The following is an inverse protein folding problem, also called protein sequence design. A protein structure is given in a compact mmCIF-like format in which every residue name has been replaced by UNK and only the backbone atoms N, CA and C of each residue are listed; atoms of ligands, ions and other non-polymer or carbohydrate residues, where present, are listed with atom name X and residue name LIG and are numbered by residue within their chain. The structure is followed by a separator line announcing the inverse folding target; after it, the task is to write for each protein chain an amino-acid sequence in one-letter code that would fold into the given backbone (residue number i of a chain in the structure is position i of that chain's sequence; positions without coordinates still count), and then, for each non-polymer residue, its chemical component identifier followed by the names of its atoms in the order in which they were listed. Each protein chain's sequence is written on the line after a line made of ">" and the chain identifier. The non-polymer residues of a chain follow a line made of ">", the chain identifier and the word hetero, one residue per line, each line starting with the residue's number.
data_IF_328871153688
#
_entry.id   IF_328871153688
#
_cell.length_a   1.000
_cell.length_b   1.000
_cell.length_c   1.000
_cell.angle_alpha   90.00
_cell.angle_beta   90.00
_cell.angle_gamma   90.00
#
_symmetry.space_group_name_H-M   'P 1'
#
loop_
_entity.id
_entity.type
_entity.pdbx_description
1 polymer ?
#
# COMPACT_ATOMS: atom_id res chain seq x y z
N UNK A 1 -1.28 -20.22 5.64
CA UNK A 1 -0.93 -19.39 4.18
C UNK A 1 -2.57 -18.52 5.26
N UNK A 2 -1.72 -17.26 5.32
CA UNK A 2 -2.80 -16.36 6.11
C UNK A 2 -4.19 -16.73 5.47
N UNK A 3 -5.17 -16.33 6.45
CA UNK A 3 -6.50 -16.11 5.77
C UNK A 3 -7.05 -14.68 5.49
N UNK A 4 -6.75 -14.33 4.27
CA UNK A 4 -6.85 -12.97 3.53
C UNK A 4 -8.65 -12.95 3.47
N UNK A 5 -8.92 -11.85 4.64
CA UNK A 5 -10.27 -11.32 4.08
C UNK A 5 -10.10 -10.47 3.02
N UNK A 6 -10.80 -11.01 1.62
CA UNK A 6 -11.22 -10.17 0.91
C UNK A 6 -11.97 -9.23 0.56
N UNK A 7 -12.16 -8.00 0.28
CA UNK A 7 -13.43 -7.31 0.21
C UNK A 7 -14.31 -8.20 -0.11
N UNK A 8 -15.63 -7.73 0.06
CA UNK A 8 -16.46 -8.32 -0.71
C UNK A 8 -16.41 -8.90 -1.80
N UNK A 9 -16.89 -10.16 -2.40
CA UNK A 9 -16.03 -10.14 -3.82
C UNK A 9 -17.20 -9.82 -4.49
N UNK A 10 -16.85 -8.86 -5.74
CA UNK A 10 -17.33 -9.55 -7.13
C UNK A 10 -18.79 -9.72 -7.69
N UNK A 11 -19.75 -9.61 -7.09
CA UNK A 11 -21.14 -10.18 -6.83
C UNK A 11 -22.38 -9.07 -7.21
N UNK A 12 -21.78 -8.09 -7.03
CA UNK A 12 -23.11 -6.88 -6.69
C UNK A 12 -23.27 -6.12 -8.50
N UNK A 13 -22.77 -6.61 -9.31
CA UNK A 13 -23.48 -6.03 -10.73
C UNK A 13 -24.33 -6.88 -11.54
N UNK A 14 -24.71 -7.61 -10.90
CA UNK A 14 -25.70 -8.89 -11.94
C UNK A 14 -27.49 -8.04 -10.99
N UNK A 15 -27.12 -7.77 -10.17
CA UNK A 15 -28.98 -7.85 -9.55
C UNK A 15 -28.98 -6.40 -8.99
N UNK A 16 -28.00 -5.19 -8.85
CA UNK A 16 -28.44 -3.96 -9.50
C UNK A 16 -29.03 -3.81 -10.76
N UNK A 17 -31.02 -3.09 -10.99
CA UNK A 17 -30.96 -2.49 -12.12
C UNK A 17 -30.14 -0.92 -12.53
N UNK A 18 -28.93 -0.93 -11.49
CA UNK A 18 -28.45 0.35 -12.12
C UNK A 18 -27.62 -0.04 -12.89
N UNK A 19 -27.89 1.02 -13.83
CA UNK A 19 -27.18 0.95 -15.26
C UNK A 19 -25.74 1.83 -15.28
N UNK A 20 -25.29 2.03 -13.70
CA UNK A 20 -24.06 2.71 -13.62
C UNK A 20 -23.64 2.53 -12.49
N UNK A 21 -22.53 2.50 -11.79
CA UNK A 21 -22.14 2.23 -10.64
C UNK A 21 -22.56 3.50 -9.61
N UNK A 22 -22.74 3.27 -8.35
CA UNK A 22 -23.55 4.77 -7.36
C UNK A 22 -22.47 4.94 -5.93
N UNK A 23 -21.83 5.51 -5.91
CA UNK A 23 -21.39 6.74 -6.80
C UNK A 23 -20.80 6.69 -8.13
N UNK A 24 -21.64 7.29 -9.02
CA UNK A 24 -20.78 7.34 -10.86
C UNK A 24 -19.70 7.64 -10.55
N UNK A 25 -18.35 7.28 -11.49
CA UNK A 25 -17.02 7.89 -11.52
C UNK A 25 -16.81 8.45 -12.13
N UNK A 26 -15.77 9.67 -11.08
CA UNK A 26 -15.55 10.85 -11.75
C UNK A 26 -14.57 11.11 -12.70
N UNK A 27 -14.02 9.87 -13.45
CA UNK A 27 -13.31 9.95 -14.77
C UNK A 27 -13.11 8.63 -14.84
N UNK A 28 -12.18 8.57 -16.14
CA UNK A 28 -11.56 6.98 -16.56
C UNK A 28 -10.84 6.74 -15.45
N UNK A 29 -10.00 7.16 -15.01
CA UNK A 29 -8.95 6.80 -14.52
C UNK A 29 -9.80 6.25 -12.72
N UNK A 30 -10.69 7.19 -12.25
CA UNK A 30 -11.45 6.50 -11.16
C UNK A 30 -11.92 5.09 -11.51
N UNK A 31 -12.41 4.75 -12.94
CA UNK A 31 -13.57 4.09 -13.36
C UNK A 31 -12.65 2.91 -13.31
N UNK A 32 -11.64 2.73 -13.96
CA UNK A 32 -10.26 1.76 -13.90
C UNK A 32 -9.27 1.44 -12.59
N UNK A 33 -9.02 2.52 -11.65
CA UNK A 33 -8.94 2.03 -10.22
C UNK A 33 -9.72 1.55 -9.21
N UNK A 34 -10.98 1.67 -9.56
CA UNK A 34 -12.35 1.03 -8.75
C UNK A 34 -12.47 -0.28 -8.97
N UNK A 35 -12.06 -1.11 -10.52
CA UNK A 35 -12.19 -2.35 -10.75
C UNK A 35 -11.02 -2.70 -10.91
N UNK A 36 -10.15 -2.61 -9.92
CA UNK A 36 -8.76 -3.36 -9.50
C UNK A 36 -8.56 -3.37 -7.81
N UNK A 37 -8.07 -4.25 -7.10
CA UNK A 37 -7.84 -4.33 -6.29
C UNK A 37 -6.38 -3.38 -4.73
N UNK A 38 -5.70 -3.06 -5.98
CA UNK A 38 -4.41 -1.81 -5.97
C UNK A 38 -4.81 -1.21 -5.66
N UNK A 39 -4.25 -0.16 -4.38
CA UNK A 39 -4.44 1.20 -4.73
C UNK A 39 -3.05 1.53 -5.87
N UNK A 40 -2.97 2.72 -6.68
CA UNK A 40 -2.57 3.14 -7.05
C UNK A 40 -2.01 4.54 -7.39
N UNK A 41 -1.16 4.39 -8.01
CA UNK A 41 0.04 6.03 -8.02
C UNK A 41 0.75 5.82 -9.45
N UNK A 42 0.51 7.20 -9.72
CA UNK A 42 1.33 7.43 -11.30
C UNK A 42 2.39 8.39 -11.07
N UNK A 43 3.69 8.11 -11.30
CA UNK A 43 4.44 8.92 -10.91
C UNK A 43 5.11 9.67 -12.03
N UNK A 44 5.76 10.62 -12.36
CA UNK A 44 6.17 11.76 -13.46
C UNK A 44 7.33 12.33 -13.55
N UNK A 45 8.32 11.89 -13.72
CA UNK A 45 9.58 13.02 -13.41
C UNK A 45 10.10 13.04 -12.27
N UNK A 46 9.99 11.73 -11.50
CA UNK A 46 10.49 11.26 -9.67
C UNK A 46 9.32 11.89 -8.98
N UNK A 47 8.10 12.74 -10.05
CA UNK A 47 7.10 13.18 -9.22
C UNK A 47 5.78 12.64 -8.97
N UNK A 48 4.80 12.59 -8.08
CA UNK A 48 3.54 12.14 -7.65
C UNK A 48 2.48 13.01 -8.07
N UNK A 49 2.39 12.41 -9.76
CA UNK A 49 1.34 13.16 -10.80
C UNK A 49 -0.17 12.67 -10.27
N UNK A 50 -0.60 11.48 -10.08
CA UNK A 50 -2.14 11.16 -9.48
C UNK A 50 -1.38 10.53 -9.02
N UNK A 51 -3.03 9.96 -7.66
CA UNK A 51 -3.22 8.49 -7.21
C UNK A 51 -4.69 8.19 -7.27
N UNK A 52 -5.00 6.73 -6.91
CA UNK A 52 -5.98 6.54 -6.18
C UNK A 52 -6.16 5.58 -5.11
N UNK A 53 -5.59 5.93 -4.20
CA UNK A 53 -5.60 5.56 -2.81
C UNK A 53 -6.33 5.12 -2.08
N UNK A 54 -7.34 4.37 -1.77
CA UNK A 54 -8.15 4.24 -0.80
C UNK A 54 -8.17 3.86 0.36
N UNK A 55 -6.48 2.57 0.12
CA UNK A 55 -6.31 1.74 1.78
C UNK A 55 -5.07 2.05 2.09
N UNK A 56 -4.75 3.55 2.17
CA UNK A 56 -3.62 3.78 3.25
C UNK A 56 -3.33 3.06 4.30
N UNK A 57 -1.74 3.26 4.83
CA UNK A 57 -1.57 2.57 6.03
C UNK A 57 -0.95 3.90 6.91
N UNK A 58 -1.40 4.69 7.31
CA UNK A 58 -1.20 5.82 8.22
C UNK A 58 -0.63 7.13 7.62
N UNK A 59 -0.75 7.05 6.13
CA UNK A 59 -0.30 8.05 5.63
C UNK A 59 -1.01 8.74 4.47
N UNK A 60 -0.95 10.08 4.08
CA UNK A 60 -2.31 10.77 3.43
C UNK A 60 -1.82 10.93 2.17
N UNK A 61 -2.52 10.39 0.89
CA UNK A 61 -2.11 10.59 -0.41
C UNK A 61 -2.35 12.01 -1.11
N UNK A 62 -3.35 12.90 -0.34
CA UNK A 62 -3.02 13.87 -0.90
C UNK A 62 -2.31 14.85 -0.22
N UNK A 63 -1.62 14.77 0.89
CA UNK A 63 -0.36 15.50 1.39
C UNK A 63 0.79 15.32 0.48
N UNK A 64 1.00 14.32 -0.06
CA UNK A 64 2.13 13.52 -0.53
C UNK A 64 2.08 14.15 -2.70
N UNK A 65 1.01 14.19 -2.94
CA UNK A 65 1.12 14.91 -4.02
C UNK A 65 2.02 16.17 -4.41
N UNK A 66 2.43 16.11 -5.97
CA UNK A 66 3.74 16.78 -6.39
C UNK A 66 4.85 16.47 -5.28
N UNK A 67 5.27 15.72 -4.85
CA UNK A 67 6.50 15.16 -3.96
C UNK A 67 7.24 14.28 -4.82
N UNK A 68 8.37 14.39 -4.79
CA UNK A 68 9.28 13.17 -5.01
C UNK A 68 9.75 12.03 -4.67
N UNK A 69 9.95 10.89 -5.12
CA UNK A 69 10.53 9.89 -4.55
C UNK A 69 10.72 10.28 -2.68
N UNK A 70 12.16 10.84 -3.11
CA UNK A 70 12.86 11.06 -1.80
C UNK A 70 12.26 11.87 -0.82
N UNK A 71 11.36 12.83 -0.81
CA UNK A 71 10.63 13.78 -0.26
C UNK A 71 9.13 12.76 0.42
N UNK A 72 8.99 12.20 -0.49
CA UNK A 72 7.47 11.01 -0.13
C UNK A 72 7.98 10.52 1.29
N UNK A 73 9.40 9.89 0.90
CA UNK A 73 10.13 8.60 1.56
C UNK A 73 11.11 9.14 2.92
N UNK A 74 10.69 10.41 3.09
CA UNK A 74 11.99 11.23 4.19
C UNK A 74 12.40 10.95 5.15
N UNK A 75 11.29 10.50 6.12
CA UNK A 75 10.64 9.65 7.46
C UNK A 75 11.36 7.99 7.36
N UNK A 76 11.36 7.28 5.90
CA UNK A 76 11.13 6.37 6.33
C UNK A 76 13.10 5.64 6.97
N UNK A 77 12.76 5.26 8.33
CA UNK A 77 14.31 4.69 9.13
C UNK A 77 15.48 4.00 7.90
N UNK A 78 16.14 3.89 8.44
CA UNK A 78 17.51 2.72 7.73
C UNK A 78 17.24 2.85 5.86
N UNK A 79 16.96 4.13 5.19
CA UNK A 79 17.39 4.42 4.46
C UNK A 79 18.46 5.35 3.62
N UNK A 80 18.83 4.80 2.58
CA UNK A 80 19.99 5.87 2.15
C UNK A 80 19.44 6.65 1.08
N UNK A 81 19.49 8.20 1.34
CA UNK A 81 18.85 9.40 0.97
C UNK A 81 19.69 9.32 -0.30
N UNK A 82 21.06 8.89 -0.50
CA UNK A 82 21.82 9.50 -1.52
C UNK A 82 21.15 8.28 -2.91
N UNK A 83 21.06 7.38 -2.33
CA UNK A 83 20.52 6.24 -3.88
C UNK A 83 19.06 6.47 -4.66
N UNK A 84 18.21 7.66 -4.26
CA UNK A 84 16.80 7.49 -4.94
C UNK A 84 16.82 8.01 -6.67
N UNK A 85 18.05 8.51 -6.76
CA UNK A 85 17.93 8.30 -8.65
C UNK A 85 18.34 7.36 -8.97
N UNK A 86 19.39 6.38 -8.10
CA UNK A 86 19.22 5.34 -9.06
C UNK A 86 18.28 4.42 -8.63
N UNK A 87 17.48 4.50 -7.71
CA UNK A 87 16.28 3.12 -7.76
C UNK A 87 15.05 4.18 -8.64
N UNK A 88 14.90 5.52 -8.87
CA UNK A 88 14.10 5.97 -9.97
C UNK A 88 14.77 5.62 -10.83
N UNK A 89 15.62 5.92 -11.29
CA UNK A 89 16.35 5.51 -13.11
C UNK A 89 15.63 4.16 -13.40
N UNK A 90 15.98 3.18 -11.98
CA UNK A 90 15.95 1.75 -11.99
C UNK A 90 14.60 1.38 -12.51
N UNK A 91 14.09 2.34 -11.58
CA UNK A 91 11.85 1.99 -11.53
C UNK A 91 11.50 1.79 -13.10
N UNK A 92 12.12 2.93 -13.76
CA UNK A 92 11.89 3.62 -14.88
C UNK A 92 12.45 2.72 -16.08
N UNK A 93 13.60 1.99 -15.92
CA UNK A 93 14.11 1.40 -17.00
C UNK A 93 14.16 0.11 -17.05
N UNK A 94 14.23 -0.59 -15.74
CA UNK A 94 14.44 -2.12 -15.34
C UNK A 94 13.26 -2.93 -15.03
N UNK A 95 11.68 -3.02 -14.85
CA UNK A 95 10.56 -3.04 -14.59
C UNK A 95 9.99 -4.38 -15.24
N UNK A 96 9.37 -4.78 -14.71
CA UNK A 96 8.58 -4.67 -13.35
C UNK A 96 9.49 -5.11 -12.17
N UNK A 97 9.41 -4.49 -11.21
CA UNK A 97 9.94 -4.79 -10.19
C UNK A 97 8.66 -5.41 -9.09
N UNK A 98 9.11 -6.13 -8.35
CA UNK A 98 8.48 -6.23 -7.47
C UNK A 98 8.44 -6.70 -5.74
N UNK A 99 8.36 -5.46 -4.55
CA UNK A 99 8.72 -5.66 -3.24
C UNK A 99 7.03 -5.98 -2.42
N UNK A 100 8.02 -6.76 -1.25
CA UNK A 100 6.59 -6.51 -0.04
C UNK A 100 7.17 -5.53 0.67
N UNK A 101 6.22 -4.81 1.41
CA UNK A 101 5.99 -3.85 2.45
C UNK A 101 5.01 -4.68 3.57
N UNK A 102 5.22 -4.31 5.12
CA UNK A 102 4.24 -5.18 5.98
C UNK A 102 4.50 -3.94 7.47
N UNK A 103 3.43 -4.32 8.01
CA UNK A 103 3.34 -3.75 9.29
C UNK A 103 2.40 -4.52 10.07
N UNK A 104 2.16 -4.05 11.24
CA UNK A 104 1.26 -4.78 12.22
C UNK A 104 0.05 -3.72 12.77
N UNK A 105 -1.02 -4.33 12.72
CA UNK A 105 -2.16 -3.42 12.84
C UNK A 105 -3.33 -3.85 13.96
N UNK A 106 -3.92 -3.07 15.04
CA UNK A 106 -5.00 -3.41 15.64
C UNK A 106 -6.13 -4.03 15.13
N UNK A 107 -6.58 -3.34 13.71
CA UNK A 107 -7.56 -3.74 13.03
C UNK A 107 -7.22 -4.83 11.64
N UNK A 108 -8.56 -5.15 11.10
CA UNK A 108 -8.84 -5.77 10.14
C UNK A 108 -9.15 -4.84 8.81
N UNK A 109 -9.63 -3.61 9.62
CA UNK A 109 -9.83 -1.99 8.44
C UNK A 109 -8.75 -1.85 7.20
N UNK A 110 -9.04 -1.83 6.29
CA UNK A 110 -8.24 -1.31 5.27
C UNK A 110 -7.26 -0.40 5.22
N UNK A 111 -8.90 0.58 5.21
CA UNK A 111 -8.26 2.61 4.91
C UNK A 111 -7.94 2.97 6.63
N UNK A 112 -6.75 3.02 6.75
CA UNK A 112 -6.03 3.67 7.87
C UNK A 112 -5.74 4.57 7.64
N UNK A 113 -6.42 5.54 6.63
CA UNK A 113 -6.29 7.45 6.36
C UNK A 113 -5.82 8.03 7.90
N UNK A 114 -4.70 9.22 7.94
CA UNK A 114 -4.63 9.11 9.00
C UNK A 114 -5.84 10.38 9.77
N UNK A 115 -6.92 10.38 9.12
CA UNK A 115 -7.88 11.74 9.84
C UNK A 115 -8.72 10.49 10.00
N UNK A 116 -8.53 9.16 10.37
CA UNK A 116 -9.61 8.04 10.94
C UNK A 116 -9.43 8.04 12.22
N UNK A 117 -8.41 8.05 12.49
CA UNK A 117 -7.41 7.40 14.09
C UNK A 117 -7.65 5.98 14.30
N UNK A 118 -7.51 5.08 13.20
CA UNK A 118 -7.33 3.68 13.58
C UNK A 118 -6.27 3.11 13.61
N UNK A 119 -6.09 2.16 13.83
CA UNK A 119 -4.98 0.80 13.62
C UNK A 119 -3.43 0.81 14.03
N UNK A 120 -3.66 2.17 15.21
CA UNK A 120 -2.57 2.33 16.15
C UNK A 120 -2.64 2.03 17.54
N UNK A 121 -3.52 0.97 17.95
CA UNK A 121 -3.15 0.84 19.35
C UNK A 121 -3.29 -0.31 19.56
N UNK A 122 -1.55 -1.18 19.67
CA UNK A 122 -1.03 -2.49 19.45
C UNK A 122 -1.93 -3.29 20.92
N UNK A 123 -2.79 -3.72 20.67
CA UNK A 123 -3.51 -4.85 21.11
C UNK A 123 -2.92 -5.96 21.22
N UNK A 124 -2.49 -7.39 21.67
CA UNK A 124 -2.01 -8.43 21.97
C UNK A 124 -2.84 -9.69 21.49
N UNK A 125 -4.25 -9.01 21.63
CA UNK A 125 -5.32 -10.23 21.51
C UNK A 125 -5.91 -9.88 20.32
N UNK A 126 -5.57 -8.55 20.00
CA UNK A 126 -6.39 -8.01 18.38
C UNK A 126 -5.30 -8.06 17.27
N UNK A 127 -4.27 -8.40 17.05
CA UNK A 127 -3.89 -8.31 15.97
C UNK A 127 -3.33 -8.83 14.57
N UNK A 128 -2.94 -8.19 13.75
CA UNK A 128 -3.23 -8.52 12.40
C UNK A 128 -2.02 -8.08 11.77
N UNK A 129 -1.80 -8.93 10.80
CA UNK A 129 -0.57 -8.72 9.33
C UNK A 129 -1.07 -8.08 8.59
N UNK A 130 -0.56 -6.71 8.29
CA UNK A 130 -0.71 -6.26 6.89
C UNK A 130 0.68 -6.46 5.40
N UNK A 131 -0.20 -6.80 4.49
CA UNK A 131 1.11 -6.86 3.75
C UNK A 131 0.53 -6.16 2.32
N UNK A 132 1.67 -5.12 2.37
CA UNK A 132 1.39 -4.89 0.64
C UNK A 132 2.68 -5.39 -0.37
N UNK A 133 1.80 -6.18 -1.45
CA UNK A 133 2.32 -6.36 -2.71
C UNK A 133 2.24 -4.80 -3.69
N UNK A 134 3.84 -4.59 -3.80
CA UNK A 134 4.23 -3.28 -4.57
C UNK A 134 4.85 -3.82 -5.68
N UNK A 135 4.06 -3.04 -6.51
CA UNK A 135 4.54 -3.53 -7.80
C UNK A 135 4.99 -2.06 -8.48
N UNK A 136 5.99 -1.70 -9.30
CA UNK A 136 6.77 -0.34 -10.22
C UNK A 136 6.93 -0.89 -10.98
N UNK A 137 6.39 -0.23 -12.55
CA UNK A 137 6.34 -0.73 -14.13
C UNK A 137 6.52 0.87 -14.66
N UNK A 138 8.30 0.61 -15.13
CA UNK A 138 8.05 2.01 -15.85
C UNK A 138 7.72 2.18 -17.26
N UNK A 139 7.76 3.35 -17.72
CA UNK A 139 7.23 3.94 -18.94
C UNK A 139 8.56 4.91 -19.25
N UNK A 140 9.33 4.35 -19.94
CA UNK A 140 11.09 5.55 -20.55
C UNK A 140 10.04 6.68 -21.33
N UNK A 141 9.42 6.09 -22.25
CA UNK A 141 8.87 7.53 -23.28
C UNK A 141 8.01 8.46 -22.71
N UNK A 142 7.54 7.91 -21.55
CA UNK A 142 6.80 9.29 -20.92
C UNK A 142 7.58 9.85 -19.76
N UNK A 143 8.14 9.22 -19.79
CA UNK A 143 9.01 9.34 -17.85
C UNK A 143 8.66 9.25 -16.79
N UNK A 144 7.47 7.73 -17.05
CA UNK A 144 6.47 7.47 -16.03
C UNK A 144 6.83 6.44 -15.09
N UNK A 145 6.69 6.24 -14.26
CA UNK A 145 6.05 4.89 -13.64
C UNK A 145 4.71 4.62 -12.68
N UNK A 146 4.25 3.55 -12.71
CA UNK A 146 3.34 2.97 -12.44
C UNK A 146 3.18 2.18 -11.47
N UNK A 147 3.01 2.44 -10.23
CA UNK A 147 3.22 1.91 -8.68
C UNK A 147 1.86 1.56 -8.34
N UNK A 148 1.15 0.13 -8.06
CA UNK A 148 0.60 -0.53 -7.77
C UNK A 148 1.11 -1.72 -6.19
N UNK A 149 -0.09 -0.85 -5.33
CA UNK A 149 -0.03 -1.73 -3.73
C UNK A 149 -1.00 -2.45 -3.37
N UNK A 150 -0.92 -3.91 -3.62
CA UNK A 150 -2.21 -4.57 -3.15
C UNK A 150 -1.91 -4.85 -1.69
N UNK A 151 -3.14 -4.44 -0.75
CA UNK A 151 -3.19 -4.62 0.69
C UNK A 151 -3.85 -6.10 0.86
N UNK A 152 -3.07 -6.87 1.33
CA UNK A 152 -3.77 -7.78 2.31
C UNK A 152 -3.66 -7.56 3.84
N UNK A 153 -4.79 -8.24 4.52
CA UNK A 153 -4.64 -7.93 5.85
C UNK A 153 -5.24 -9.29 6.78
N UNK A 154 -5.04 -10.43 7.38
CA UNK A 154 -4.94 -10.71 8.20
C UNK A 154 -4.61 -11.53 9.94
N UNK A 155 -5.61 -11.95 10.48
CA UNK A 155 -5.52 -12.20 11.85
C UNK A 155 -4.07 -13.28 12.26
N UNK A 156 -3.31 -12.48 12.96
CA UNK A 156 -2.04 -13.69 13.05
C UNK A 156 -2.07 -15.14 13.66
N UNK A 157 -2.93 -14.93 14.46
CA UNK A 157 -4.17 -16.60 15.07
C UNK A 157 -3.87 -17.45 13.97
N UNK A 158 -4.34 -16.94 12.47
CA UNK A 158 -4.73 -17.98 11.28
C UNK A 158 -2.82 -18.30 10.84
N UNK A 159 -2.26 -17.70 11.13
CA UNK A 159 -0.22 -17.90 11.01
C UNK A 159 0.06 -19.16 11.55
N UNK A 160 0.81 -20.37 10.78
CA UNK A 160 1.24 -21.37 11.16
C UNK A 160 1.94 -21.04 12.17
N UNK A 161 2.71 -21.41 13.45
CA UNK A 161 3.31 -21.40 14.72
C UNK A 161 4.78 -21.47 14.17
N UNK A 162 5.06 -21.80 12.71
CA UNK A 162 6.70 -21.25 12.76
C UNK A 162 6.55 -19.65 11.74
N UNK A 163 5.32 -19.38 10.85
CA UNK A 163 5.48 -18.32 10.71
C UNK A 163 5.28 -16.83 11.37
N UNK A 164 4.88 -17.65 12.63
CA UNK A 164 4.51 -16.51 13.87
C UNK A 164 6.04 -16.24 14.54
N UNK A 165 6.75 -17.35 14.55
CA UNK A 165 7.90 -16.81 14.93
C UNK A 165 8.85 -16.17 14.32
N UNK A 166 9.10 -16.42 12.87
CA UNK A 166 9.54 -15.33 12.22
C UNK A 166 9.12 -14.23 12.04
N UNK A 167 7.70 -14.00 12.14
CA UNK A 167 7.44 -12.87 12.52
C UNK A 167 8.04 -12.03 13.47
N UNK A 168 7.53 -12.86 15.01
CA UNK A 168 8.34 -12.48 16.27
C UNK A 168 10.17 -11.85 15.63
N UNK A 169 10.48 -12.72 15.19
CA UNK A 169 11.99 -12.31 15.13
C UNK A 169 12.33 -11.04 14.21
N UNK A 170 11.63 -11.13 13.48
CA UNK A 170 11.66 -9.88 12.74
C UNK A 170 11.41 -8.65 13.29
N UNK A 171 10.15 -8.53 14.10
CA UNK A 171 9.91 -7.12 15.07
C UNK A 171 11.20 -7.20 15.81
N UNK A 172 11.49 -8.58 16.82
CA UNK A 172 12.59 -8.60 17.82
C UNK A 172 13.84 -7.34 16.99
N UNK A 173 13.95 -7.85 15.76
CA UNK A 173 15.33 -7.08 15.00
C UNK A 173 15.54 -6.00 14.56
N UNK A 174 13.78 -5.32 14.78
CA UNK A 174 14.23 -3.96 13.99
C UNK A 174 14.91 -3.13 15.43
N UNK A 175 15.19 -1.83 15.10
CA UNK A 175 15.78 -0.30 15.59
C UNK A 175 14.44 0.36 16.22
N UNK A 176 14.82 0.96 17.28
CA UNK A 176 13.56 1.79 18.02
C UNK A 176 12.99 2.49 17.09
N UNK A 177 13.51 3.31 15.83
CA UNK A 177 13.21 4.30 14.96
C UNK A 177 12.22 3.27 13.88
N UNK A 178 12.67 2.34 13.65
CA UNK A 178 11.95 0.99 12.72
C UNK A 178 10.81 0.92 13.44
N UNK A 179 10.67 0.35 14.92
CA UNK A 179 9.59 0.09 15.34
C UNK A 179 8.57 1.50 15.87
N UNK A 180 9.35 2.15 16.03
CA UNK A 180 8.55 3.76 16.10
C UNK A 180 7.58 4.20 14.78
N UNK A 181 8.37 3.86 13.80
CA UNK A 181 7.72 3.44 12.19
C UNK A 181 6.66 3.56 11.92
N UNK A 182 6.69 1.85 12.12
CA UNK A 182 5.64 0.82 11.74
C UNK A 182 4.24 0.67 12.85
#
# INVERSE_FOLDING_TARGET
>A
MVQTIKSPDYWFSKDRGEKYPVPAYKNLFDAVCSQIQEDVCIMRNDELVTNHVCLPSWWSPEEKMGMSMKEMHANVPGMDKTSYEHIWNTCLHKGPYRRYNWTLTDTPILNQHPSKNIGKEFDRENLFLRIERQVLQGFPEVHGVLFLIRTYVGDIKTLEKKQRVTLGDAVNKMTADELEYK
#
